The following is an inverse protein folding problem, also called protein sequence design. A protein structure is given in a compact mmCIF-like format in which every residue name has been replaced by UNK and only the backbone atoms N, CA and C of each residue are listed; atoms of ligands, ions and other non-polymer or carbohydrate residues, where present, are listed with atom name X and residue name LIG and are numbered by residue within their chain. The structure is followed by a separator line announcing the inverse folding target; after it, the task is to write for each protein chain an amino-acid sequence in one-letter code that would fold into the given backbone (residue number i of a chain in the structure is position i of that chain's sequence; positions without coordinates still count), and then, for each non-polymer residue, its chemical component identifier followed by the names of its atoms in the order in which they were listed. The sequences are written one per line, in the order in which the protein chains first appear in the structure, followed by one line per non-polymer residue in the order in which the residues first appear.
data_IF_804105652809
#
_entry.id   IF_804105652809
#
_cell.length_a   1.000
_cell.length_b   1.000
_cell.length_c   1.000
_cell.angle_alpha   90.00
_cell.angle_beta   90.00
_cell.angle_gamma   90.00
#
_symmetry.space_group_name_H-M   'P 1'
#
loop_
_entity.id
_entity.type
_entity.pdbx_description
1 polymer ?
#
# COMPACT_ATOMS: atom_id res chain seq x y z
N UNK A 1 3.89 -3.40 -14.27
CA UNK A 1 4.91 -3.61 -13.91
C UNK A 1 6.03 -2.95 -14.07
N UNK A 2 7.01 -2.90 -13.76
CA UNK A 2 8.54 -1.81 -14.07
C UNK A 2 9.16 -3.16 -15.02
N UNK A 3 9.34 -3.34 -16.02
CA UNK A 3 10.42 -4.43 -16.44
C UNK A 3 11.49 -4.52 -16.21
N UNK A 4 12.04 -5.70 -16.21
CA UNK A 4 13.69 -5.92 -15.78
C UNK A 4 13.64 -6.05 -14.02
N UNK A 5 12.56 -5.71 -13.05
CA UNK A 5 12.65 -6.11 -12.00
C UNK A 5 11.68 -7.64 -11.34
N UNK A 6 12.84 -8.10 -11.15
CA UNK A 6 12.11 -9.59 -10.55
C UNK A 6 11.33 -9.17 -9.31
N UNK A 7 10.44 -9.83 -9.27
CA UNK A 7 9.33 -9.34 -7.83
C UNK A 7 9.29 -8.15 -7.84
N UNK A 8 9.31 -7.47 -9.06
CA UNK A 8 8.88 -5.63 -9.03
C UNK A 8 10.73 -5.08 -8.16
N UNK A 9 11.12 -5.78 -7.73
CA UNK A 9 12.39 -5.11 -6.93
C UNK A 9 13.89 -5.40 -7.42
N UNK A 10 14.32 -6.27 -7.95
CA UNK A 10 15.41 -6.65 -7.85
C UNK A 10 15.74 -6.28 -9.42
N UNK A 11 17.19 -5.90 -9.53
CA UNK A 11 16.98 -5.78 -10.95
C UNK A 11 17.88 -7.11 -11.58
N UNK A 12 17.03 -7.67 -12.91
CA UNK A 12 17.59 -8.67 -12.99
C UNK A 12 18.78 -9.06 -13.89
N UNK A 13 19.98 -8.22 -14.59
CA UNK A 13 20.85 -8.45 -14.73
C UNK A 13 21.78 -7.90 -13.87
N UNK A 14 21.70 -7.78 -12.23
CA UNK A 14 22.56 -7.18 -11.77
C UNK A 14 21.80 -7.41 -10.20
N UNK A 15 21.67 -8.60 -9.78
CA UNK A 15 21.68 -8.62 -8.82
C UNK A 15 21.39 -7.93 -7.24
N UNK A 16 22.46 -7.57 -7.21
CA UNK A 16 23.16 -6.43 -5.77
C UNK A 16 22.28 -5.22 -6.53
N UNK A 17 21.45 -5.18 -7.35
CA UNK A 17 20.64 -3.37 -7.22
C UNK A 17 19.30 -3.64 -6.82
N UNK A 18 18.63 -3.00 -5.98
CA UNK A 18 17.26 -3.18 -5.79
C UNK A 18 16.57 -1.99 -5.96
N UNK A 19 15.28 -2.07 -6.28
CA UNK A 19 14.49 -0.59 -6.66
C UNK A 19 13.48 -0.88 -5.79
N UNK A 20 13.04 0.27 -5.25
CA UNK A 20 11.74 0.48 -3.98
C UNK A 20 10.66 0.95 -4.65
N UNK A 21 9.43 1.25 -4.51
CA UNK A 21 8.20 1.85 -4.98
C UNK A 21 8.68 2.03 -7.02
N UNK A 22 8.79 1.65 -7.21
CA UNK A 22 8.77 2.07 -8.96
C UNK A 22 7.50 1.56 -9.75
N UNK A 23 6.96 0.78 -9.05
CA UNK A 23 5.41 0.63 -9.79
C UNK A 23 4.46 1.60 -9.87
N UNK A 24 3.60 1.96 -10.36
CA UNK A 24 2.31 2.80 -10.21
C UNK A 24 1.79 2.57 -8.76
N UNK A 25 1.08 3.48 -7.96
CA UNK A 25 0.79 3.38 -6.78
C UNK A 25 -0.37 3.52 -6.22
N UNK A 26 -1.19 2.56 -6.02
CA UNK A 26 -2.68 2.49 -5.47
C UNK A 26 -2.43 2.00 -4.07
N UNK A 27 -0.94 1.80 -3.28
CA UNK A 27 -1.09 1.33 -2.24
C UNK A 27 1.06 1.57 -2.33
N UNK A 28 0.63 2.86 -0.59
CA UNK A 28 2.18 3.21 -0.65
C UNK A 28 2.91 2.47 0.54
N UNK A 29 2.56 2.83 1.59
CA UNK A 29 3.55 2.72 2.73
C UNK A 29 3.70 1.29 3.40
N UNK A 30 2.73 0.35 2.90
CA UNK A 30 2.35 -0.99 3.10
C UNK A 30 3.32 -1.36 2.20
N UNK A 31 3.16 -1.40 1.07
CA UNK A 31 3.55 -2.43 -0.39
C UNK A 31 5.05 -1.83 0.29
N UNK A 32 5.97 -0.76 0.22
CA UNK A 32 7.19 -0.37 0.55
C UNK A 32 7.98 -1.08 1.76
N UNK A 33 6.86 -1.59 2.90
CA UNK A 33 7.39 -2.29 3.81
C UNK A 33 7.82 -3.66 3.64
N UNK A 34 6.47 -4.32 2.35
CA UNK A 34 6.77 -5.62 2.01
C UNK A 34 8.14 -5.90 1.38
N UNK A 35 8.31 -4.72 0.34
CA UNK A 35 9.72 -4.77 -0.52
C UNK A 35 10.77 -4.45 -0.05
N UNK A 36 10.76 -3.64 1.02
CA UNK A 36 11.99 -3.89 1.82
C UNK A 36 11.89 -4.45 2.74
N UNK A 37 11.20 -5.68 3.07
CA UNK A 37 11.33 -6.83 3.87
C UNK A 37 11.92 -8.00 2.84
N UNK A 38 11.25 -7.95 1.86
CA UNK A 38 11.73 -8.91 0.91
C UNK A 38 12.92 -8.52 0.44
N UNK A 39 13.38 -7.43 0.40
CA UNK A 39 14.63 -7.16 -0.13
C UNK A 39 16.16 -7.33 0.88
N UNK A 40 15.55 -6.77 2.31
CA UNK A 40 16.04 -7.40 3.67
C UNK A 40 16.50 -9.00 3.31
N UNK A 41 15.60 -10.03 2.96
CA UNK A 41 15.77 -11.09 3.27
C UNK A 41 16.68 -11.79 2.58
N UNK A 42 16.89 -11.11 1.20
CA UNK A 42 17.50 -11.79 -0.12
C UNK A 42 19.23 -11.07 0.60
N UNK A 43 18.89 -10.25 1.34
CA UNK A 43 20.04 -9.66 1.89
C UNK A 43 21.12 -10.54 2.92
N UNK A 44 20.47 -10.92 3.69
CA UNK A 44 20.43 -11.55 4.69
C UNK A 44 20.74 -13.22 4.36
N UNK A 45 20.37 -13.56 2.81
CA UNK A 45 20.75 -14.99 2.44
C UNK A 45 19.78 -15.81 3.13
N UNK A 46 17.88 -15.22 3.39
CA UNK A 46 17.43 -16.38 3.64
C UNK A 46 16.12 -16.07 2.72
N UNK A 47 15.88 -15.90 1.56
CA UNK A 47 15.54 -15.79 0.55
C UNK A 47 16.93 -16.08 -0.80
N UNK A 48 16.60 -16.84 -1.62
CA UNK A 48 18.28 -17.10 -2.49
C UNK A 48 17.42 -17.08 -4.01
N UNK A 49 18.28 -15.70 -4.60
CA UNK A 49 17.80 -15.45 -5.94
C UNK A 49 17.95 -16.15 -6.82
N UNK A 50 16.36 -17.14 -7.74
CA UNK A 50 16.63 -17.67 -8.73
C UNK A 50 18.05 -16.87 -10.05
N UNK A 51 18.36 -18.27 -10.73
CA UNK A 51 18.40 -17.65 -11.93
C UNK A 51 18.42 -16.59 -12.76
N UNK A 52 19.33 -16.14 -13.81
CA UNK A 52 18.58 -14.84 -14.86
C UNK A 52 17.11 -15.31 -15.61
N UNK A 53 17.04 -16.75 -16.18
CA UNK A 53 15.75 -17.09 -16.83
C UNK A 53 14.58 -17.57 -15.96
N UNK A 54 14.81 -17.64 -14.65
CA UNK A 54 13.50 -18.12 -14.10
C UNK A 54 13.25 -16.86 -13.96
N UNK A 55 13.99 -15.55 -13.14
CA UNK A 55 13.72 -14.62 -13.20
C UNK A 55 13.41 -13.17 -14.27
N UNK A 56 13.58 -13.42 -15.51
CA UNK A 56 13.10 -12.89 -16.39
C UNK A 56 11.74 -13.70 -16.88
N UNK A 57 11.71 -14.99 -16.59
CA UNK A 57 9.74 -15.57 -16.70
C UNK A 57 9.38 -14.85 -15.89
N UNK A 58 9.43 -14.50 -14.80
CA UNK A 58 8.54 -14.11 -13.51
C UNK A 58 7.93 -12.71 -13.74
N UNK A 59 8.95 -12.08 -14.51
CA UNK A 59 8.86 -10.66 -15.08
C UNK A 59 7.93 -10.70 -16.16
N UNK A 60 7.64 -11.23 -16.95
CA UNK A 60 7.00 -11.75 -18.16
C UNK A 60 5.73 -12.37 -17.50
N UNK A 61 5.71 -12.68 -16.96
CA UNK A 61 4.49 -13.20 -16.26
C UNK A 61 3.76 -12.55 -15.87
N UNK A 62 4.36 -11.21 -14.77
CA UNK A 62 3.70 -10.13 -14.34
C UNK A 62 3.59 -9.19 -15.02
N UNK A 63 4.19 -8.82 -16.27
CA UNK A 63 4.26 -8.22 -17.48
C UNK A 63 2.56 -8.35 -17.97
N UNK A 64 2.47 -9.97 -18.25
CA UNK A 64 1.33 -10.22 -19.57
C UNK A 64 0.10 -10.22 -18.53
N UNK A 65 -0.20 -9.94 -17.26
CA UNK A 65 -1.14 -10.03 -16.27
C UNK A 65 -1.69 -8.67 -16.35
N UNK A 66 -0.73 -7.68 -16.55
CA UNK A 66 -0.74 -6.22 -16.07
C UNK A 66 -1.53 -6.18 -17.68
N UNK A 67 -1.03 -6.54 -19.08
CA UNK A 67 -1.80 -6.61 -20.05
C UNK A 67 -2.95 -6.36 -19.55
N UNK A 68 -3.62 -7.47 -19.69
CA UNK A 68 -4.99 -7.69 -19.25
C UNK A 68 -6.10 -6.82 -18.45
N UNK A 69 -5.46 -5.47 -17.74
CA UNK A 69 -6.04 -4.58 -16.94
C UNK A 69 -6.68 -4.00 -18.19
N UNK A 70 -7.68 -3.04 -17.73
CA UNK A 70 -8.04 -2.13 -18.62
C UNK A 70 -7.56 -0.93 -18.10
N UNK A 71 -6.74 0.24 -18.69
CA UNK A 71 -6.37 0.85 -18.06
C UNK A 71 -7.61 2.16 -17.37
N UNK A 72 -7.23 2.56 -16.38
CA UNK A 72 -7.92 3.53 -15.87
C UNK A 72 -9.12 2.55 -14.96
N UNK A 73 -8.79 1.69 -14.76
CA UNK A 73 -9.67 0.35 -14.26
C UNK A 73 -9.03 0.22 -12.34
N UNK A 74 -9.58 1.34 -11.55
CA UNK A 74 -8.85 1.36 -10.16
C UNK A 74 -9.15 0.24 -9.49
N UNK A 75 -10.14 -0.56 -9.78
CA UNK A 75 -10.39 -1.74 -9.03
C UNK A 75 -9.70 -3.25 -9.67
N UNK A 76 -9.24 -3.02 -11.03
CA UNK A 76 -8.19 -3.70 -11.28
C UNK A 76 -6.87 -3.59 -11.05
N UNK A 77 -6.92 -2.65 -10.98
CA UNK A 77 -5.40 -2.12 -10.65
C UNK A 77 -4.74 -2.07 -9.19
N UNK A 78 -6.13 -2.41 -8.64
CA UNK A 78 -5.98 -2.90 -6.95
C UNK A 78 -5.93 -3.99 -6.64
N UNK A 79 -6.62 -4.57 -7.31
CA UNK A 79 -6.81 -6.00 -7.06
C UNK A 79 -5.03 -6.90 -7.17
N UNK A 80 -4.72 -6.14 -8.36
CA UNK A 80 -2.85 -7.30 -9.40
C UNK A 80 -1.98 -6.12 -7.97
N UNK A 81 -2.08 -5.24 -7.52
CA UNK A 81 -1.52 -4.72 -6.47
C UNK A 81 -1.42 -5.40 -5.57
N UNK A 82 -2.59 -5.77 -4.98
CA UNK A 82 -3.12 -6.53 -3.31
C UNK A 82 -2.18 -8.05 -4.07
N UNK A 83 -2.46 -8.72 -4.96
CA UNK A 83 -1.88 -10.02 -5.47
C UNK A 83 -0.40 -9.90 -5.31
N UNK A 84 0.06 -8.60 -6.07
CA UNK A 84 1.38 -8.63 -6.02
C UNK A 84 1.99 -8.58 -4.21
N UNK A 85 1.57 -7.98 -3.62
CA UNK A 85 1.88 -7.88 -2.15
C UNK A 85 1.95 -9.41 -1.69
N UNK A 86 0.96 -9.63 -1.87
CA UNK A 86 0.39 -11.35 -1.49
C UNK A 86 1.28 -12.35 -1.94
N UNK A 87 2.21 -12.20 -3.07
CA UNK A 87 3.27 -13.20 -3.62
C UNK A 87 4.31 -12.92 -2.96
N UNK A 88 4.82 -11.31 -2.71
CA UNK A 88 5.94 -11.41 -2.14
C UNK A 88 6.15 -11.56 -0.50
N UNK A 89 4.75 -11.70 -0.07
CA UNK A 89 4.12 -12.09 1.63
C UNK A 89 4.44 -13.56 1.45
N UNK A 90 4.26 -14.41 0.48
CA UNK A 90 4.65 -16.07 0.59
C UNK A 90 6.09 -16.58 0.88
N UNK A 91 7.11 -15.32 0.41
CA UNK A 91 8.29 -15.47 0.54
C UNK A 91 8.96 -14.67 1.91
N UNK A 92 8.65 -13.89 2.35
CA UNK A 92 8.74 -12.71 3.43
C UNK A 92 7.86 -12.19 4.41
N UNK A 93 8.29 -11.58 5.53
CA UNK A 93 7.00 -10.88 6.51
C UNK A 93 7.60 -9.94 6.51
N UNK A 94 6.76 -8.98 6.63
CA UNK A 94 6.46 -7.53 6.91
C UNK A 94 6.07 -6.92 7.93
N UNK A 95 7.02 -6.56 9.27
CA UNK A 95 6.61 -5.83 10.29
C UNK A 95 6.04 -4.71 10.27
N UNK A 96 5.02 -4.13 10.85
CA UNK A 96 3.94 -5.10 11.72
C UNK A 96 3.47 -5.97 10.44
N UNK A 97 2.90 -7.61 11.40
CA UNK A 97 1.95 -8.57 10.85
C UNK A 97 0.53 -7.41 10.63
N UNK A 98 -0.06 -7.50 9.02
CA UNK A 98 -1.26 -6.85 8.90
C UNK A 98 -2.07 -8.08 8.22
N UNK A 99 -3.18 -7.82 7.98
CA UNK A 99 -4.19 -8.60 7.28
C UNK A 99 -4.54 -7.90 6.02
N UNK A 100 -4.40 -8.24 4.83
CA UNK A 100 -4.50 -8.37 3.69
C UNK A 100 -6.24 -8.03 3.07
N UNK A 101 -6.82 -8.79 3.43
CA UNK A 101 -8.33 -8.42 3.58
C UNK A 101 -9.14 -7.40 4.54
N UNK A 102 -8.34 -7.32 5.60
CA UNK A 102 -8.71 -5.54 6.65
C UNK A 102 -8.19 -4.80 5.79
N UNK A 103 -6.85 -5.06 4.66
CA UNK A 103 -6.49 -3.83 3.73
C UNK A 103 -7.83 -3.58 2.82
N UNK A 104 -7.87 -4.43 2.38
CA UNK A 104 -9.08 -4.59 0.85
C UNK A 104 -10.56 -3.93 1.39
N UNK A 105 -11.02 -4.34 2.44
CA UNK A 105 -11.81 -4.09 3.55
C UNK A 105 -12.26 -2.34 3.57
N UNK A 106 -10.77 -2.13 4.13
CA UNK A 106 -10.74 -0.50 3.97
C UNK A 106 -10.72 0.62 3.10
N UNK A 107 -10.08 0.13 1.87
CA UNK A 107 -10.16 0.57 0.92
C UNK A 107 -11.29 0.80 0.47
N UNK A 108 -12.21 -0.47 0.12
CA UNK A 108 -13.54 -0.45 -0.15
C UNK A 108 -14.36 0.35 0.79
N UNK A 109 -14.54 0.57 1.51
CA UNK A 109 -15.62 1.69 2.22
C UNK A 109 -14.86 3.09 2.03
N UNK A 110 -13.24 3.45 1.94
CA UNK A 110 -12.98 4.58 1.17
C UNK A 110 -13.50 5.14 0.11
N UNK A 111 -12.97 4.21 -0.73
CA UNK A 111 -13.95 4.35 -2.14
C UNK A 111 -15.66 4.54 -2.43
N UNK A 112 -16.23 3.77 -1.66
CA UNK A 112 -17.53 4.31 -0.86
C UNK A 112 -17.95 5.51 -0.81
N UNK A 113 -17.31 6.16 0.54
CA UNK A 113 -17.63 7.36 0.90
C UNK A 113 -16.62 8.61 0.04
N UNK A 114 -16.12 8.12 -0.70
CA UNK A 114 -15.59 9.44 -2.07
C UNK A 114 -16.87 9.27 -3.23
N UNK A 115 -17.72 7.92 -3.15
CA UNK A 115 -19.00 7.95 -4.50
C UNK A 115 -19.79 8.63 -3.62
N UNK A 116 -20.11 8.02 -2.43
CA UNK A 116 -21.27 8.81 -1.44
C UNK A 116 -20.93 10.36 -1.62
N UNK A 117 -19.76 11.35 -1.43
CA UNK A 117 -19.62 12.41 -1.22
C UNK A 117 -18.28 13.05 -1.55
N UNK A 118 -17.81 13.27 -2.14
CA UNK A 118 -16.28 13.71 -2.59
C UNK A 118 -15.75 14.73 -2.18
N UNK A 119 -16.68 15.79 -1.59
CA UNK A 119 -16.69 17.26 -0.60
C UNK A 119 -16.57 16.04 1.23
N UNK A 120 -16.77 15.42 1.38
CA UNK A 120 -16.95 15.08 2.92
C UNK A 120 -15.88 13.74 3.14
N UNK A 121 -15.51 12.80 2.27
CA UNK A 121 -15.07 11.48 2.36
C UNK A 121 -14.05 11.33 3.32
N UNK A 122 -13.41 12.81 3.86
CA UNK A 122 -12.38 13.23 4.39
C UNK A 122 -12.83 12.97 5.88
N UNK A 123 -14.29 13.15 6.07
CA UNK A 123 -14.68 13.73 7.48
C UNK A 123 -14.86 12.20 8.29
N UNK A 124 -14.67 11.00 7.72
CA UNK A 124 -14.94 9.61 8.08
C UNK A 124 -13.92 9.53 9.06
N UNK A 125 -14.20 8.12 9.80
CA UNK A 125 -12.80 7.68 10.35
C UNK A 125 -12.80 6.17 9.93
N UNK A 126 -11.80 5.54 10.25
CA UNK A 126 -11.08 4.10 9.78
C UNK A 126 -10.93 2.99 11.01
N UNK A 127 -11.23 2.06 10.78
CA UNK A 127 -10.22 1.10 11.81
C UNK A 127 -9.17 0.85 11.79
N UNK A 128 -8.52 0.71 12.88
CA UNK A 128 -6.29 0.28 12.28
C UNK A 128 -6.76 -1.00 12.11
N UNK A 129 -5.94 -0.95 10.78
CA UNK A 129 -6.04 -3.02 10.46
C UNK A 129 -5.06 -3.18 11.30
N UNK A 130 -4.08 -2.55 11.98
CA UNK A 130 -2.65 -2.99 13.23
C UNK A 130 -3.37 -3.12 14.50
N UNK A 131 -3.88 -1.89 15.12
CA UNK A 131 -4.17 -2.59 16.40
C UNK A 131 -5.46 -2.72 16.70
N UNK A 132 -6.52 -2.44 15.44
CA UNK A 132 -8.26 -2.86 15.62
C UNK A 132 -8.72 -1.84 16.50
N UNK A 133 -7.78 -0.79 16.95
CA UNK A 133 -8.62 0.62 17.35
C UNK A 133 -9.23 1.60 16.22
N UNK A 134 -10.47 1.91 16.49
CA UNK A 134 -10.75 3.18 15.56
C UNK A 134 -10.30 4.35 15.74
N UNK A 135 -9.73 4.58 14.78
CA UNK A 135 -9.58 6.68 14.78
C UNK A 135 -10.31 7.52 15.87
N UNK A 136 -10.05 7.70 16.75
CA UNK A 136 -11.09 8.42 18.15
C UNK A 136 -11.33 9.41 17.28
N UNK A 137 -12.14 10.33 16.70
CA UNK A 137 -12.66 11.04 16.26
C UNK A 137 -12.03 12.29 16.37
N UNK A 138 -10.93 12.16 15.61
CA UNK A 138 -9.85 12.92 14.96
C UNK A 138 -10.56 13.40 13.62
N UNK A 139 -12.04 13.67 13.53
CA UNK A 139 -12.41 14.48 12.76
C UNK A 139 -12.45 16.10 13.54
N UNK A 140 -11.63 16.78 12.84
CA UNK A 140 -11.37 18.29 13.04
C UNK A 140 -12.75 18.51 13.37
N UNK A 141 -12.84 19.28 14.54
CA UNK A 141 -13.92 19.97 15.29
C UNK A 141 -14.96 20.85 14.08
N UNK A 142 -14.54 21.04 12.79
CA UNK A 142 -14.89 21.62 11.58
C UNK A 142 -14.87 20.47 10.56
N UNK A 143 -15.52 19.99 9.44
CA UNK A 143 -15.56 19.57 8.51
C UNK A 143 -14.49 19.54 7.69
N UNK A 144 -14.10 19.23 7.26
CA UNK A 144 -12.58 19.06 6.17
C UNK A 144 -12.75 20.51 5.04
N UNK A 145 -13.53 20.39 4.55
CA UNK A 145 -14.03 21.62 3.59
C UNK A 145 -13.94 23.48 4.34
N UNK A 146 -14.10 23.27 5.54
CA UNK A 146 -14.16 24.12 6.29
C UNK A 146 -13.01 24.21 7.47
N UNK A 147 -12.42 23.15 7.45
CA UNK A 147 -10.49 23.53 8.12
C UNK A 147 -9.82 24.00 7.20
N UNK A 148 -9.17 25.19 6.95
CA UNK A 148 -8.47 25.86 6.42
C UNK A 148 -6.89 25.93 6.78
N UNK A 149 -7.25 25.58 8.15
CA UNK A 149 -5.55 25.61 8.41
C UNK A 149 -5.30 24.04 8.49
N UNK A 150 -3.83 23.88 7.67
CA UNK A 150 -2.77 22.67 7.72
C UNK A 150 -1.38 22.85 8.20
N UNK A 151 -1.47 23.06 9.60
CA UNK A 151 -0.24 22.72 10.31
C UNK A 151 -0.86 21.69 11.26
N UNK A 152 0.31 20.96 11.17
CA UNK A 152 0.26 19.93 12.31
C UNK A 152 0.04 20.37 13.72
N UNK A 153 0.52 21.36 14.28
CA UNK A 153 0.16 21.76 15.54
C UNK A 153 -1.34 22.42 15.73
N UNK A 154 -1.94 22.55 14.59
CA UNK A 154 -3.53 23.21 14.49
C UNK A 154 -4.72 21.93 14.59
N UNK A 155 -4.18 20.62 13.70
CA UNK A 155 -4.77 19.50 13.82
C UNK A 155 -4.62 18.89 15.21
N UNK A 156 -3.92 19.06 15.54
CA UNK A 156 -3.55 17.89 17.28
C UNK A 156 -3.68 19.31 18.11
N UNK A 157 -3.93 20.18 18.05
CA UNK A 157 -5.37 20.66 19.55
C UNK A 157 -6.21 20.54 19.00
N UNK A 158 -6.88 20.69 17.76
CA UNK A 158 -8.51 20.05 17.43
C UNK A 158 -8.83 19.10 18.22
N UNK A 159 -8.12 17.95 18.43
CA UNK A 159 -8.14 16.82 18.74
C UNK A 159 -8.01 17.03 19.85
N UNK A 160 -7.23 17.14 20.76
CA UNK A 160 -7.05 17.27 22.51
C UNK A 160 -8.38 17.84 22.83
N UNK A 161 -9.03 18.90 22.35
CA UNK A 161 -10.06 19.91 22.73
C UNK A 161 -11.35 18.83 22.67
N UNK A 162 -11.29 18.28 21.79
CA UNK A 162 -12.54 17.13 21.46
C UNK A 162 -12.23 16.11 23.36
N UNK A 163 -11.24 15.64 23.40
CA UNK A 163 -11.13 14.32 24.59
C UNK A 163 -11.62 15.08 26.00
N UNK A 164 -11.43 16.73 26.01
CA UNK A 164 -11.97 16.93 27.04
C UNK A 164 -13.01 17.49 27.93
N UNK A 165 -14.33 17.20 26.54
CA UNK A 165 -15.65 17.18 26.65
C UNK A 165 -16.29 15.92 26.62
#
# INVERSE_FOLDING_TARGET
SPPNLYKGIIWSKQPNLAYLGMQSLVFQFTMFDVQASFVRDVILGQIKLPDLESREQNIAEWIDLEKTLKPGDGESEFYYQINYMRDLLTQCHAPPQFDVNKVIAGVKELVQHKQENVFTYRDHSFVSIVTGSRALSINPSLPWLQNMADSVEEFLNQSLRKRQL
#
